data_IF_836680479292
#
_entry.id   IF_836680479292
#
_cell.length_a   1.000
_cell.length_b   1.000
_cell.length_c   1.000
_cell.angle_alpha   90.00
_cell.angle_beta   90.00
_cell.angle_gamma   90.00
#
_symmetry.space_group_name_H-M   'P 1'
#
loop_
_entity.id
_entity.type
_entity.pdbx_description
1 polymer ?
#
# COMPACT_ATOMS: atom_id res chain seq x y z
N UNK A 1 -1.57 12.54 12.04
CA UNK A 1 -1.09 10.98 12.06
C UNK A 1 -1.38 10.23 11.13
N UNK A 2 -0.92 9.57 10.40
CA UNK A 2 -1.27 8.88 9.22
C UNK A 2 -1.88 7.23 9.50
N UNK A 3 -2.32 6.92 8.00
CA UNK A 3 -2.80 5.62 8.67
C UNK A 3 -2.35 4.12 8.99
N UNK A 4 -1.29 4.33 9.02
CA UNK A 4 0.01 3.32 9.53
C UNK A 4 -0.02 3.43 11.05
N UNK A 5 0.10 4.94 11.62
CA UNK A 5 -0.06 5.24 13.14
C UNK A 5 -1.63 4.78 13.29
N UNK A 6 -2.46 4.97 12.42
CA UNK A 6 -4.24 4.76 13.32
C UNK A 6 -4.38 3.16 13.18
N UNK A 7 -3.67 2.15 12.53
CA UNK A 7 -3.56 0.72 12.48
C UNK A 7 -2.62 -0.10 13.91
N UNK A 8 -2.01 0.72 14.47
CA UNK A 8 -1.83 0.34 15.48
C UNK A 8 -2.56 0.51 16.54
N UNK A 9 -3.06 1.85 16.48
CA UNK A 9 -3.88 2.41 17.55
C UNK A 9 -5.22 2.24 17.72
N UNK A 10 -5.33 1.28 16.51
CA UNK A 10 -7.23 0.96 16.21
C UNK A 10 -7.23 -0.20 15.54
N UNK A 11 -7.31 -1.33 16.09
CA UNK A 11 -6.84 -2.97 15.16
C UNK A 11 -8.39 -3.75 14.43
N UNK A 12 -9.22 -2.63 15.49
CA UNK A 12 -10.23 -3.38 15.48
C UNK A 12 -11.12 -2.88 14.02
N UNK A 13 -10.37 -1.32 13.33
CA UNK A 13 -10.69 -0.53 12.45
C UNK A 13 -10.49 -1.02 10.83
N UNK A 14 -11.40 -1.64 9.94
CA UNK A 14 -11.47 -1.66 8.77
C UNK A 14 -10.17 -0.97 8.15
N UNK A 15 -8.94 -1.76 7.43
CA UNK A 15 -7.68 -0.41 7.01
C UNK A 15 -8.40 0.29 5.89
N UNK A 16 -9.16 -0.31 5.19
CA UNK A 16 -9.74 0.80 4.28
C UNK A 16 -10.77 1.85 5.24
N UNK A 17 -11.28 2.12 5.99
CA UNK A 17 -11.93 3.13 6.77
C UNK A 17 -10.45 3.81 7.41
N UNK A 18 -9.96 3.70 8.09
CA UNK A 18 -8.44 3.91 8.34
C UNK A 18 -7.41 5.16 7.04
N UNK A 19 -7.67 4.61 6.21
CA UNK A 19 -7.00 5.23 4.83
C UNK A 19 -8.02 6.61 4.79
N UNK A 20 -9.80 6.72 4.84
CA UNK A 20 -9.94 7.48 4.75
C UNK A 20 -9.71 8.46 6.27
N UNK A 21 -10.23 8.23 6.88
CA UNK A 21 -10.10 9.03 8.43
C UNK A 21 -8.50 9.70 7.62
N UNK A 22 -7.72 9.78 7.16
CA UNK A 22 -6.31 10.35 7.39
C UNK A 22 -6.17 11.19 5.83
N UNK A 23 -7.42 11.05 5.11
CA UNK A 23 -7.44 11.70 3.70
C UNK A 23 -8.32 12.79 3.68
N UNK A 24 -7.93 13.87 3.64
CA UNK A 24 -9.16 15.16 3.22
C UNK A 24 -9.16 14.91 2.01
N UNK A 25 -10.45 15.44 1.19
CA UNK A 25 -10.78 15.90 0.46
C UNK A 25 -9.68 16.90 -0.36
N UNK A 26 -8.83 16.69 -1.36
CA UNK A 26 -7.70 17.63 -2.12
C UNK A 26 -6.42 17.85 -1.27
N UNK A 27 -6.41 17.33 0.25
CA UNK A 27 -5.25 17.25 0.94
C UNK A 27 -3.97 16.29 0.07
N UNK A 28 -2.62 17.16 0.86
CA UNK A 28 -1.36 16.32 0.71
C UNK A 28 -1.90 14.78 0.76
N UNK A 29 -1.90 13.84 1.58
CA UNK A 29 -2.41 12.37 1.44
C UNK A 29 -3.00 11.97 0.36
N UNK A 30 -4.07 12.64 -0.08
CA UNK A 30 -5.19 12.31 -1.50
C UNK A 30 -3.98 12.05 -2.60
N UNK A 31 -3.56 13.52 -2.52
CA UNK A 31 -2.43 13.42 -3.66
C UNK A 31 -1.30 12.30 -3.67
N UNK A 32 -1.05 12.35 -2.68
CA UNK A 32 -0.04 11.18 -2.76
C UNK A 32 -0.98 9.70 -3.45
N UNK A 33 -1.91 9.33 -2.31
CA UNK A 33 -2.30 8.45 -2.89
C UNK A 33 -3.40 8.46 -4.51
N UNK A 34 -3.49 9.37 -4.96
CA UNK A 34 -3.76 9.40 -6.61
C UNK A 34 -1.97 8.70 -7.37
N UNK A 35 -1.50 9.67 -7.22
CA UNK A 35 0.02 8.32 -7.76
C UNK A 35 -0.07 6.77 -7.29
N UNK A 36 0.43 6.39 -5.99
CA UNK A 36 0.05 4.87 -5.22
C UNK A 36 -0.42 4.43 -6.06
N UNK A 37 -2.50 4.66 -6.03
CA UNK A 37 -3.39 4.19 -6.82
C UNK A 37 -3.42 3.78 -8.08
N UNK A 38 -2.32 5.15 -8.91
CA UNK A 38 -2.43 4.77 -10.33
C UNK A 38 -2.03 3.17 -10.90
N UNK A 39 -2.74 3.44 -12.13
CA UNK A 39 -2.37 2.37 -13.07
C UNK A 39 -1.13 1.53 -13.43
N UNK A 40 -0.50 2.06 -12.68
CA UNK A 40 1.31 1.89 -12.84
C UNK A 40 1.78 2.25 -11.73
N UNK A 41 1.14 2.36 -10.40
CA UNK A 41 1.01 2.64 -9.08
C UNK A 41 1.66 1.59 -8.43
N UNK A 42 2.06 1.47 -6.83
CA UNK A 42 2.22 0.73 -5.74
C UNK A 42 1.69 -1.15 -6.23
N UNK A 43 0.54 -1.22 -6.79
CA UNK A 43 0.11 -2.25 -6.86
C UNK A 43 0.62 -3.28 -7.73
N UNK A 44 0.79 -2.46 -9.18
CA UNK A 44 1.27 -3.92 -10.37
C UNK A 44 3.21 -3.29 -9.90
N UNK A 45 3.66 -2.46 -9.10
CA UNK A 45 5.19 -2.86 -8.59
C UNK A 45 5.56 -3.87 -8.15
N UNK A 46 3.96 -3.73 -6.88
CA UNK A 46 4.49 -4.55 -6.11
C UNK A 46 4.28 -6.63 -6.09
N UNK A 47 3.23 -6.28 -7.41
CA UNK A 47 3.18 -7.83 -7.99
C UNK A 47 4.44 -8.19 -8.83
N UNK A 48 4.68 -7.07 -9.45
CA UNK A 48 6.50 -7.85 -10.29
C UNK A 48 7.29 -8.17 -8.97
N UNK A 49 7.64 -7.02 -8.26
CA UNK A 49 8.70 -7.64 -7.52
C UNK A 49 8.17 -8.81 -6.82
N UNK A 50 7.17 -9.45 -6.06
CA UNK A 50 7.23 -10.67 -5.84
C UNK A 50 7.14 -11.47 -6.73
N UNK A 51 7.09 -11.30 -8.24
CA UNK A 51 6.80 -12.29 -8.93
C UNK A 51 8.67 -12.64 -9.17
N UNK A 52 9.58 -11.16 -9.36
CA UNK A 52 10.50 -11.69 -9.40
C UNK A 52 11.62 -12.47 -8.51
N UNK A 53 11.28 -12.16 -7.38
CA UNK A 53 11.63 -12.49 -5.60
C UNK A 53 11.04 -13.89 -5.78
N UNK A 54 9.97 -14.64 -6.19
CA UNK A 54 9.68 -16.25 -6.50
C UNK A 54 9.91 -16.48 -7.53
N UNK A 55 10.41 -16.24 -8.59
CA UNK A 55 11.16 -16.63 -9.72
C UNK A 55 12.72 -17.38 -9.29
N UNK A 56 13.18 -15.83 -8.65
CA UNK A 56 14.98 -16.12 -8.03
C UNK A 56 14.93 -16.83 -7.26
N UNK A 57 14.40 -17.16 -6.18
CA UNK A 57 14.16 -18.37 -5.15
C UNK A 57 14.29 -20.17 -5.68
N UNK A 58 13.20 -20.21 -6.93
CA UNK A 58 13.27 -20.82 -6.89
C UNK A 58 14.37 -21.44 -7.98
N UNK A 59 14.97 -20.29 -8.87
CA UNK A 59 16.71 -20.74 -9.39
C UNK A 59 17.67 -21.26 -8.23
N UNK A 60 17.52 -20.47 -7.02
CA UNK A 60 18.65 -21.06 -5.82
C UNK A 60 18.17 -22.23 -5.65
N UNK A 61 16.99 -22.78 -5.47
CA UNK A 61 16.81 -24.16 -4.95
C UNK A 61 16.75 -25.25 -5.53
N UNK A 62 17.29 -25.40 -6.82
CA UNK A 62 17.36 -26.29 -7.80
C UNK A 62 18.83 -26.51 -8.63
#
# INVERSE_FOLDING_TARGET
EGAGELMFRSPDVPVPTLRQNVTSPGGTTAAALDVLMSEHGLGPLMRAAIAAATWRAAELSG
#
